data_IF_251637594874
#
_entry.id   IF_251637594874
#
_cell.length_a   1.000
_cell.length_b   1.000
_cell.length_c   1.000
_cell.angle_alpha   90.00
_cell.angle_beta   90.00
_cell.angle_gamma   90.00
#
_symmetry.space_group_name_H-M   'P 1'
#
loop_
_entity.id
_entity.type
_entity.pdbx_description
1 polymer ?
#
# COMPACT_ATOMS: atom_id res chain seq x y z
N UNK A 1 9.03 14.69 19.30
CA UNK A 1 10.44 13.57 19.34
C UNK A 1 10.37 13.48 20.44
N UNK A 2 10.72 12.04 20.37
CA UNK A 2 11.34 11.59 22.27
C UNK A 2 12.13 12.10 22.38
N UNK A 3 12.65 11.99 23.83
CA UNK A 3 14.25 12.38 24.35
C UNK A 3 14.98 11.23 24.07
N UNK A 4 16.28 11.05 24.17
CA UNK A 4 16.76 10.05 24.43
C UNK A 4 17.56 9.42 25.65
N UNK A 5 17.17 8.31 26.08
CA UNK A 5 18.26 7.89 26.74
C UNK A 5 19.64 6.83 26.60
N UNK A 6 21.00 8.20 26.82
CA UNK A 6 21.78 7.59 25.98
C UNK A 6 22.77 6.52 27.42
N UNK A 7 22.88 5.45 26.87
CA UNK A 7 23.67 5.02 27.99
C UNK A 7 24.99 4.03 27.86
N UNK A 8 26.14 4.88 28.25
CA UNK A 8 27.70 4.12 27.97
C UNK A 8 27.80 2.84 28.75
N UNK A 9 28.14 1.57 28.26
CA UNK A 9 28.75 0.25 29.13
C UNK A 9 30.16 0.70 29.42
N UNK A 10 30.39 0.26 30.46
CA UNK A 10 31.57 0.51 31.22
C UNK A 10 32.43 -0.77 30.13
N UNK A 11 34.09 -0.19 30.40
CA UNK A 11 35.08 -1.18 29.71
C UNK A 11 35.58 -2.41 30.19
N UNK A 12 35.22 -1.74 31.59
CA UNK A 12 35.57 -3.72 32.49
C UNK A 12 34.00 -4.01 33.27
N UNK A 13 34.03 -5.27 33.51
CA UNK A 13 32.89 -5.59 34.24
C UNK A 13 32.88 -5.03 35.94
N UNK A 14 33.94 -4.18 36.65
CA UNK A 14 33.69 -4.01 37.83
C UNK A 14 33.34 -1.98 37.65
N UNK A 15 33.58 -1.62 36.89
CA UNK A 15 33.36 -0.49 36.37
C UNK A 15 31.61 0.05 36.17
N UNK A 16 30.96 0.86 36.61
CA UNK A 16 29.89 1.17 36.79
C UNK A 16 29.59 1.71 35.14
N UNK A 17 28.33 1.17 34.39
CA UNK A 17 27.49 2.08 33.50
C UNK A 17 27.32 3.57 34.07
N UNK A 18 27.29 4.23 32.64
CA UNK A 18 26.71 5.74 33.17
C UNK A 18 25.74 6.25 32.22
N UNK A 19 25.06 6.80 31.89
CA UNK A 19 23.81 7.25 31.58
C UNK A 19 22.95 8.71 31.46
N UNK A 20 22.77 9.39 30.21
CA UNK A 20 22.24 10.78 30.65
C UNK A 20 21.45 10.89 29.62
N UNK A 21 20.34 11.34 29.87
CA UNK A 21 18.99 11.85 28.60
C UNK A 21 19.30 13.14 28.48
N UNK A 22 19.29 13.22 26.92
CA UNK A 22 19.30 13.86 25.99
C UNK A 22 18.01 14.64 25.47
N UNK A 23 17.95 15.66 25.00
CA UNK A 23 16.28 16.13 24.34
C UNK A 23 17.29 15.82 22.58
N UNK A 24 16.16 15.92 21.70
CA UNK A 24 16.40 15.49 20.29
C UNK A 24 17.42 16.12 19.70
N UNK A 25 17.98 17.25 20.13
CA UNK A 25 19.20 17.97 19.65
C UNK A 25 20.18 17.74 20.42
N UNK A 26 19.83 16.52 21.37
CA UNK A 26 21.54 16.50 21.97
C UNK A 26 21.93 17.14 23.34
N UNK A 27 20.88 17.69 23.62
CA UNK A 27 21.55 18.68 24.53
C UNK A 27 21.12 17.73 26.06
N UNK A 28 21.74 17.98 26.65
CA UNK A 28 21.81 17.13 28.44
C UNK A 28 20.23 17.63 28.77
N UNK A 29 19.56 16.84 29.58
CA UNK A 29 18.35 17.32 30.44
C UNK A 29 18.82 17.49 32.01
N UNK A 30 19.55 17.24 31.58
CA UNK A 30 20.47 17.22 33.52
C UNK A 30 21.62 16.39 33.52
N UNK A 31 22.53 16.29 34.86
CA UNK A 31 23.59 15.39 34.77
C UNK A 31 23.96 14.22 35.00
N UNK A 32 25.10 13.76 34.10
CA UNK A 32 25.49 12.56 33.85
C UNK A 32 24.83 11.70 35.43
N UNK A 33 24.42 10.42 35.31
CA UNK A 33 24.36 9.24 36.36
C UNK A 33 24.73 8.17 36.08
N UNK A 34 25.75 7.52 37.43
CA UNK A 34 26.59 6.13 37.09
C UNK A 34 25.89 5.25 38.21
N UNK A 35 26.08 4.25 37.97
CA UNK A 35 25.38 2.90 38.60
C UNK A 35 25.09 1.39 37.73
N UNK A 36 24.56 0.91 38.35
CA UNK A 36 23.91 -0.67 37.72
C UNK A 36 23.07 -0.43 36.90
N UNK A 37 23.26 -1.09 35.32
CA UNK A 37 21.55 -0.93 34.40
C UNK A 37 20.60 -0.89 35.00
N UNK A 38 20.34 -1.69 36.21
CA UNK A 38 18.61 -1.70 36.82
C UNK A 38 18.74 -0.38 37.05
N UNK A 39 19.47 0.28 37.41
CA UNK A 39 18.74 2.02 37.78
C UNK A 39 18.67 2.79 36.90
N UNK A 40 18.99 2.58 35.48
CA UNK A 40 18.87 3.44 34.48
C UNK A 40 17.70 2.29 33.59
N UNK A 41 16.86 1.62 33.64
CA UNK A 41 15.53 0.97 33.21
C UNK A 41 14.12 1.49 33.56
N UNK A 42 14.18 2.48 34.61
CA UNK A 42 13.40 3.54 35.36
C UNK A 42 13.39 4.36 34.16
N UNK A 43 14.50 5.34 33.45
CA UNK A 43 14.52 6.19 32.59
C UNK A 43 14.44 5.78 31.58
N UNK A 44 14.48 4.74 31.10
CA UNK A 44 14.08 4.13 29.86
C UNK A 44 12.21 4.52 29.13
N UNK A 45 11.73 4.55 30.24
CA UNK A 45 10.12 4.58 29.99
C UNK A 45 9.95 5.98 28.82
N UNK A 46 9.52 5.26 28.08
CA UNK A 46 9.00 6.50 27.13
C UNK A 46 10.18 7.46 26.23
N UNK A 47 11.40 7.03 26.26
CA UNK A 47 12.32 7.33 25.91
C UNK A 47 13.03 6.46 24.64
N UNK A 48 14.41 6.61 23.73
CA UNK A 48 14.71 6.07 23.00
C UNK A 48 16.30 5.64 23.29
N UNK A 49 16.18 4.38 23.36
CA UNK A 49 17.82 4.01 24.30
C UNK A 49 18.74 4.13 23.13
N UNK A 50 19.74 4.44 22.81
CA UNK A 50 20.91 4.84 22.95
C UNK A 50 21.95 4.10 23.51
N UNK A 51 22.99 2.90 22.90
CA UNK A 51 23.95 2.45 23.67
C UNK A 51 25.00 2.88 23.18
N UNK A 52 25.82 3.22 24.04
CA UNK A 52 27.51 3.18 23.46
C UNK A 52 28.02 2.20 24.13
N UNK A 53 29.03 1.45 23.40
CA UNK A 53 30.25 0.86 23.71
C UNK A 53 31.47 1.05 24.21
N UNK A 54 32.15 0.37 24.27
CA UNK A 54 33.93 1.06 24.52
C UNK A 54 34.71 0.45 22.96
N UNK A 55 35.20 1.94 22.91
CA UNK A 55 36.62 1.64 21.53
C UNK A 55 37.25 0.71 21.35
N UNK A 56 37.56 0.38 22.40
CA UNK A 56 38.45 -0.74 22.60
C UNK A 56 38.32 -2.47 22.07
N UNK A 57 37.00 -2.28 22.16
CA UNK A 57 36.32 -3.74 21.77
C UNK A 57 35.61 -3.34 20.47
N UNK A 58 35.81 -2.49 19.77
CA UNK A 58 35.22 -2.26 18.26
C UNK A 58 36.55 -1.71 17.16
N UNK A 59 37.18 -2.59 16.11
CA UNK A 59 37.67 -1.97 15.66
C UNK A 59 37.05 -1.29 14.21
N UNK A 60 37.30 0.11 14.01
CA UNK A 60 36.91 0.66 13.32
C UNK A 60 37.85 0.59 11.80
N UNK A 61 37.07 0.52 10.57
CA UNK A 61 38.15 0.39 9.39
C UNK A 61 37.72 0.40 8.10
N UNK A 62 38.25 1.19 7.21
CA UNK A 62 37.89 1.36 6.15
C UNK A 62 38.40 0.46 4.55
N UNK A 63 37.91 -0.71 4.12
CA UNK A 63 38.51 -1.48 3.73
C UNK A 63 38.17 -0.86 2.09
N UNK A 64 38.67 -1.03 1.15
CA UNK A 64 38.25 -0.70 -0.16
C UNK A 64 37.89 -1.95 -0.93
N UNK A 65 35.95 -1.96 -1.01
CA UNK A 65 35.41 -2.92 -1.65
C UNK A 65 34.83 -2.04 -3.06
N UNK A 66 34.58 -2.97 -3.89
CA UNK A 66 34.45 -2.87 -5.43
C UNK A 66 32.97 -1.92 -5.42
N UNK A 67 32.91 -0.37 -5.93
CA UNK A 67 31.37 0.05 -6.24
C UNK A 67 30.59 -0.97 -6.23
N UNK A 68 30.31 -2.05 -7.40
CA UNK A 68 29.49 -3.00 -7.63
C UNK A 68 28.91 -3.57 -6.71
N UNK A 69 29.27 -3.85 -5.49
CA UNK A 69 29.09 -4.93 -4.58
C UNK A 69 27.14 -4.08 -3.99
N UNK A 70 26.88 -3.30 -4.01
CA UNK A 70 25.71 -2.77 -3.75
C UNK A 70 24.99 -4.27 -2.19
N UNK A 71 24.37 -4.41 -3.20
CA UNK A 71 23.47 -5.54 -1.92
C UNK A 71 24.16 -6.44 -1.36
N UNK A 72 25.45 -6.90 -1.96
CA UNK A 72 26.22 -7.98 -1.37
C UNK A 72 27.50 -7.68 -0.54
N UNK A 73 27.54 -6.06 -0.01
CA UNK A 73 28.34 -5.56 0.61
C UNK A 73 28.58 -6.70 2.02
N UNK A 74 27.64 -6.70 2.91
CA UNK A 74 27.25 -8.04 3.74
C UNK A 74 28.39 -9.10 3.78
N UNK A 75 28.49 -9.73 2.47
CA UNK A 75 28.70 -10.92 2.15
C UNK A 75 30.55 -10.87 1.21
N UNK A 76 30.92 -9.41 1.16
CA UNK A 76 32.35 -8.95 0.47
C UNK A 76 32.99 -8.38 1.71
N UNK A 77 32.92 -7.85 2.42
CA UNK A 77 33.18 -6.86 3.61
C UNK A 77 33.96 -8.25 4.32
N UNK A 78 33.62 -9.02 5.17
CA UNK A 78 34.26 -10.13 5.77
C UNK A 78 35.69 -10.57 5.11
N UNK A 79 35.35 -10.95 4.03
CA UNK A 79 37.01 -11.75 3.27
C UNK A 79 37.64 -10.48 2.91
N UNK A 80 37.26 -9.42 2.24
CA UNK A 80 37.94 -7.90 2.44
C UNK A 80 38.88 -7.78 3.73
N UNK A 81 38.61 -8.16 4.53
CA UNK A 81 39.33 -8.17 6.11
C UNK A 81 40.17 -9.40 6.27
N UNK A 82 39.79 -10.42 6.39
CA UNK A 82 40.37 -11.71 6.61
C UNK A 82 41.59 -11.42 6.86
N UNK A 83 42.14 -10.76 6.31
CA UNK A 83 43.82 -11.05 6.12
C UNK A 83 44.43 -10.03 7.38
N UNK A 84 43.74 -9.03 7.78
CA UNK A 84 43.61 -7.89 8.46
C UNK A 84 43.39 -8.40 10.65
N UNK A 85 42.59 -9.28 10.25
CA UNK A 85 41.86 -9.41 11.90
C UNK A 85 42.53 -10.92 12.15
N UNK A 86 42.56 -10.56 13.47
CA UNK A 86 43.47 -11.60 14.52
C UNK A 86 42.28 -13.28 14.81
N UNK A 87 41.05 -12.83 14.88
CA UNK A 87 39.82 -13.92 14.96
C UNK A 87 39.32 -14.23 13.56
N UNK A 88 38.82 -15.53 13.54
CA UNK A 88 38.06 -16.02 12.92
C UNK A 88 36.53 -15.16 12.51
N UNK A 89 36.32 -14.46 10.84
CA UNK A 89 35.05 -14.00 10.60
C UNK A 89 34.00 -14.49 11.07
N UNK A 90 33.49 -15.52 11.23
CA UNK A 90 32.44 -16.58 11.68
C UNK A 90 31.92 -16.08 13.21
N UNK A 91 33.44 -15.57 13.91
CA UNK A 91 32.84 -15.17 15.28
C UNK A 91 33.11 -13.70 15.15
N UNK A 92 33.45 -12.85 14.46
CA UNK A 92 33.00 -11.63 14.45
C UNK A 92 31.58 -11.07 13.23
N UNK A 93 30.79 -10.03 14.27
CA UNK A 93 30.21 -8.92 13.92
C UNK A 93 30.08 -8.18 12.80
N UNK A 94 30.26 -7.64 11.62
CA UNK A 94 30.29 -6.80 10.83
C UNK A 94 29.11 -5.83 10.70
N UNK A 95 29.62 -4.72 10.93
CA UNK A 95 27.92 -3.73 10.68
C UNK A 95 29.12 -2.69 9.56
N UNK A 96 28.23 -2.25 8.73
CA UNK A 96 28.91 -1.60 7.66
C UNK A 96 27.91 0.08 7.76
N UNK A 97 28.71 1.05 7.87
CA UNK A 97 28.20 2.40 7.95
C UNK A 97 28.29 2.84 6.32
N UNK A 98 27.86 4.28 6.67
CA UNK A 98 27.28 4.79 4.90
C UNK A 98 28.41 5.00 4.52
N UNK A 99 28.63 4.54 3.11
CA UNK A 99 29.72 4.92 2.17
C UNK A 99 29.58 6.30 1.33
N UNK A 100 30.30 7.33 1.29
CA UNK A 100 30.35 8.14 0.79
C UNK A 100 29.98 7.69 -1.22
N UNK A 101 29.14 8.91 -1.88
CA UNK A 101 28.90 8.23 -3.34
C UNK A 101 29.81 7.78 -4.27
N UNK A 102 31.37 8.37 -4.08
CA UNK A 102 33.00 8.73 -4.84
C UNK A 102 33.38 8.03 -4.45
N UNK A 103 33.29 7.49 -2.85
CA UNK A 103 34.43 6.41 -2.31
C UNK A 103 34.85 5.12 -2.24
N UNK A 104 35.55 4.58 -3.32
CA UNK A 104 35.62 3.13 -2.74
C UNK A 104 35.99 2.30 -1.74
N UNK A 105 36.29 3.00 -0.15
CA UNK A 105 36.30 2.79 1.30
C UNK A 105 34.89 2.94 1.53
N UNK A 106 34.91 1.74 2.57
CA UNK A 106 33.44 1.20 3.10
C UNK A 106 33.53 1.06 4.33
N UNK A 107 33.32 2.56 5.08
CA UNK A 107 33.24 2.27 6.41
C UNK A 107 32.58 1.04 7.27
N UNK A 108 33.48 0.53 8.57
CA UNK A 108 33.14 -0.75 8.73
C UNK A 108 33.51 -0.90 10.05
N UNK A 109 32.42 -1.57 11.25
CA UNK A 109 33.18 -1.32 12.40
C UNK A 109 33.05 -2.95 12.88
N UNK A 110 34.12 -3.94 13.52
CA UNK A 110 34.25 -5.15 13.60
C UNK A 110 34.49 -5.58 15.26
N UNK A 111 33.43 -6.02 15.01
CA UNK A 111 33.38 -6.68 16.71
C UNK A 111 32.98 -8.27 17.44
N UNK A 112 33.33 -8.55 17.93
CA UNK A 112 33.48 -10.37 18.44
C UNK A 112 31.85 -10.49 18.67
N UNK A 113 31.08 -11.13 18.27
CA UNK A 113 29.92 -12.21 18.35
C UNK A 113 29.78 -12.14 20.12
N UNK A 114 30.41 -12.80 20.44
CA UNK A 114 30.35 -13.32 21.77
C UNK A 114 30.17 -11.89 23.00
N UNK A 115 30.99 -10.43 22.55
CA UNK A 115 30.34 -9.47 23.36
C UNK A 115 29.16 -8.82 22.68
N UNK A 116 28.79 -8.63 21.42
CA UNK A 116 27.53 -8.13 21.21
C UNK A 116 26.33 -8.69 22.50
N UNK A 117 26.59 -10.16 22.15
CA UNK A 117 25.57 -11.21 22.83
C UNK A 117 25.60 -11.16 24.15
N UNK A 118 26.38 -10.69 25.06
CA UNK A 118 26.78 -10.42 26.44
C UNK A 118 26.07 -9.16 26.60
N UNK A 119 26.30 -8.03 25.89
CA UNK A 119 26.14 -6.90 26.49
C UNK A 119 24.52 -7.01 25.87
N UNK A 120 24.03 -7.40 24.96
CA UNK A 120 22.39 -7.32 24.90
C UNK A 120 21.41 -7.92 25.61
N UNK A 121 22.38 -9.48 26.13
CA UNK A 121 21.58 -10.20 27.39
C UNK A 121 21.67 -9.52 28.43
N UNK A 122 23.21 -8.72 28.98
CA UNK A 122 22.89 -7.85 30.23
C UNK A 122 21.72 -6.68 30.00
N UNK A 123 21.74 -5.90 29.12
CA UNK A 123 21.03 -4.44 28.72
C UNK A 123 19.53 -5.48 28.77
N UNK A 124 19.30 -6.18 27.98
CA UNK A 124 17.69 -6.92 28.01
C UNK A 124 16.92 -7.41 29.35
N UNK A 125 18.32 -8.48 30.25
CA UNK A 125 17.88 -8.51 31.57
C UNK A 125 17.49 -7.81 32.51
N UNK A 126 17.74 -6.62 32.29
CA UNK A 126 17.37 -5.17 32.85
C UNK A 126 15.82 -4.55 32.33
N UNK A 127 15.67 -4.93 31.23
CA UNK A 127 14.27 -4.09 30.70
C UNK A 127 15.14 -3.24 29.55
N UNK A 128 16.11 -3.11 28.95
CA UNK A 128 16.48 -1.96 28.40
C UNK A 128 16.74 -2.76 26.99
N UNK A 129 15.80 -2.34 25.96
CA UNK A 129 15.90 -2.60 24.81
C UNK A 129 16.05 -1.42 23.63
N UNK A 130 17.69 -1.47 22.95
CA UNK A 130 18.42 -0.62 21.98
C UNK A 130 18.29 -0.27 21.11
N UNK A 131 17.33 1.16 20.44
CA UNK A 131 17.23 1.08 19.32
C UNK A 131 18.37 1.38 18.01
N UNK A 132 19.67 1.38 18.62
CA UNK A 132 20.64 1.54 18.40
C UNK A 132 21.59 1.87 19.42
N UNK A 133 22.71 1.15 19.01
CA UNK A 133 23.72 0.98 19.45
C UNK A 133 25.78 0.86 18.56
N UNK A 134 26.36 2.44 19.04
CA UNK A 134 27.54 2.69 18.56
C UNK A 134 28.42 2.63 19.38
N UNK A 135 29.84 2.50 18.95
CA UNK A 135 31.20 2.65 19.16
C UNK A 135 31.37 4.32 19.74
N UNK A 136 31.80 4.55 20.97
CA UNK A 136 31.87 6.11 21.59
C UNK A 136 33.26 6.73 20.66
N UNK A 137 34.11 5.70 19.92
CA UNK A 137 34.98 6.53 19.22
C UNK A 137 34.44 7.17 17.84
N UNK A 138 33.06 6.55 17.45
CA UNK A 138 32.67 7.03 16.61
C UNK A 138 31.83 8.30 16.71
N UNK A 139 31.50 7.82 18.11
CA UNK A 139 30.83 9.54 18.38
C UNK A 139 31.58 10.96 18.57
N UNK A 140 32.54 10.31 18.66
CA UNK A 140 33.61 11.88 18.67
C UNK A 140 33.52 12.87 17.62
N UNK A 141 33.70 14.33 17.99
CA UNK A 141 33.14 15.26 16.77
C UNK A 141 33.82 14.75 15.67
N UNK A 142 33.84 15.11 14.73
CA UNK A 142 34.40 15.49 13.38
C UNK A 142 35.04 17.18 13.27
N UNK A 143 36.16 17.24 13.00
CA UNK A 143 36.20 18.63 12.29
C UNK A 143 37.64 18.69 10.66
N UNK A 144 37.04 19.37 10.30
CA UNK A 144 37.60 19.27 8.81
C UNK A 144 39.02 19.87 8.95
N UNK A 145 40.38 19.26 9.36
CA UNK A 145 41.43 20.39 8.70
C UNK A 145 42.25 19.48 10.14
N UNK A 146 41.39 19.56 11.08
CA UNK A 146 42.12 19.03 12.85
C UNK A 146 41.41 17.85 13.22
N UNK A 147 42.72 17.25 14.03
CA UNK A 147 42.61 15.93 15.24
C UNK A 147 41.66 16.08 16.12
N UNK A 148 40.82 15.61 16.51
CA UNK A 148 39.91 15.16 17.90
C UNK A 148 40.63 14.60 18.69
N UNK A 149 40.92 14.28 20.11
CA UNK A 149 41.23 13.17 20.93
C UNK A 149 40.59 13.65 22.19
N UNK A 150 40.32 12.54 22.91
CA UNK A 150 39.78 12.27 23.60
C UNK A 150 40.40 11.79 24.61
N UNK A 151 40.49 11.86 25.86
CA UNK A 151 41.71 11.65 26.77
C UNK A 151 40.83 11.23 28.15
N UNK A 152 41.07 10.20 28.30
CA UNK A 152 40.72 9.35 30.03
C UNK A 152 41.04 8.73 30.63
N UNK A 153 41.14 8.24 31.93
CA UNK A 153 42.01 7.78 32.38
C UNK A 153 42.79 6.77 32.00
N UNK A 154 42.16 5.59 31.13
CA UNK A 154 43.03 4.70 31.09
C UNK A 154 43.31 4.46 29.27
N UNK A 155 42.45 4.97 28.50
CA UNK A 155 42.64 5.27 27.03
C UNK A 155 42.53 6.76 26.64
N UNK A 156 42.93 6.62 24.91
CA UNK A 156 43.09 8.04 24.81
C UNK A 156 41.95 7.54 23.45
N UNK A 157 40.73 7.96 22.86
CA UNK A 157 40.15 8.21 21.51
C UNK A 157 40.96 8.85 20.49
N UNK A 158 41.51 8.70 19.52
CA UNK A 158 42.06 9.53 18.57
C UNK A 158 40.68 9.62 17.18
N UNK A 159 40.51 10.87 16.95
CA UNK A 159 39.60 10.75 15.39
C UNK A 159 40.49 11.66 14.52
N UNK A 160 41.45 11.18 13.20
CA UNK A 160 42.13 11.89 12.36
C UNK A 160 40.79 12.86 11.87
N UNK A 161 41.27 13.61 10.86
CA UNK A 161 40.82 14.79 10.22
C UNK A 161 39.77 14.02 8.81
N UNK A 162 41.09 12.27 8.70
CA UNK A 162 39.96 11.77 7.43
C UNK A 162 40.85 10.43 8.28
N UNK A 163 39.39 9.83 7.92
CA UNK A 163 40.05 7.99 8.71
C UNK A 163 38.86 7.95 9.63
N UNK A 164 39.46 6.49 9.82
CA UNK A 164 38.65 5.94 11.09
C UNK A 164 39.38 6.47 12.59
N UNK A 165 38.34 6.72 13.70
CA UNK A 165 38.77 7.10 14.68
C UNK A 165 39.61 5.54 15.44
N UNK A 166 40.50 6.02 16.19
CA UNK A 166 41.33 4.51 16.86
C UNK A 166 41.25 4.52 18.17
N UNK A 167 41.29 3.36 19.18
CA UNK A 167 41.22 4.11 20.62
C UNK A 167 42.59 3.10 21.13
N UNK A 168 43.33 3.77 21.86
CA UNK A 168 44.64 3.00 22.44
C UNK A 168 44.52 3.09 23.98
N UNK A 169 45.41 2.47 24.47
CA UNK A 169 45.67 2.94 26.09
C UNK A 169 46.29 3.95 26.22
N UNK A 170 46.18 5.07 27.08
CA UNK A 170 46.66 6.35 27.48
C UNK A 170 48.50 6.33 27.73
N UNK A 171 49.20 5.32 27.56
CA UNK A 171 50.44 5.18 27.74
C UNK A 171 51.06 5.60 26.60
N UNK A 172 50.39 5.41 25.41
CA UNK A 172 50.48 5.03 23.92
C UNK A 172 49.89 6.53 23.11
N UNK A 173 49.73 7.83 24.16
CA UNK A 173 49.38 8.89 23.66
C UNK A 173 50.05 9.43 22.25
N UNK A 174 51.62 9.51 22.50
CA UNK A 174 52.48 9.86 21.32
C UNK A 174 52.30 9.13 20.32
N UNK A 175 51.91 7.89 19.99
CA UNK A 175 51.61 7.12 18.88
C UNK A 175 50.01 7.37 18.60
N UNK A 176 48.81 7.65 19.40
CA UNK A 176 47.90 7.69 19.50
C UNK A 176 48.10 9.47 18.30
N UNK A 177 48.80 10.31 19.17
CA UNK A 177 48.69 11.48 18.55
C UNK A 177 49.46 11.99 16.78
N UNK A 178 50.41 10.82 16.64
CA UNK A 178 50.81 10.58 15.55
C UNK A 178 50.12 10.15 14.71
N UNK A 179 49.39 8.97 14.12
CA UNK A 179 47.97 8.64 13.82
C UNK A 179 47.72 9.86 13.34
N UNK A 180 47.06 10.81 14.55
CA UNK A 180 46.37 11.71 14.11
C UNK A 180 46.43 13.07 13.02
N UNK A 181 47.78 12.72 12.54
CA UNK A 181 48.78 13.67 11.91
C UNK A 181 49.01 12.86 10.57
N UNK A 182 49.13 11.42 10.29
CA UNK A 182 49.13 10.85 9.22
C UNK A 182 47.62 11.40 8.36
N UNK A 183 46.91 11.08 9.14
CA UNK A 183 45.20 11.69 8.59
C UNK A 183 45.59 12.48 7.55
N UNK A 184 46.34 13.34 7.89
CA UNK A 184 46.26 15.20 7.24
C UNK A 184 46.83 14.89 5.87
N UNK A 185 47.11 14.05 4.81
CA UNK A 185 47.63 13.63 3.87
C UNK A 185 47.98 15.13 2.92
N UNK A 186 48.07 15.72 1.65
CA UNK A 186 48.31 16.24 0.46
C UNK A 186 47.26 17.67 1.38
N UNK A 187 46.38 17.57 1.90
CA UNK A 187 45.83 18.76 2.46
C UNK A 187 46.21 19.72 3.74
N UNK A 188 47.20 19.26 4.17
CA UNK A 188 47.83 19.95 5.43
C UNK A 188 48.67 20.76 4.77
N UNK A 189 48.70 21.34 3.31
CA UNK A 189 49.20 22.47 2.90
C UNK A 189 48.70 23.32 3.20
N UNK A 190 47.60 23.74 3.95
CA UNK A 190 46.37 24.71 3.90
C UNK A 190 45.87 24.75 5.33
N UNK A 191 45.63 23.67 6.04
CA UNK A 191 45.52 24.02 7.32
C UNK A 191 45.86 23.28 8.21
N UNK A 192 46.78 24.12 8.93
CA UNK A 192 47.36 23.93 9.99
C UNK A 192 46.98 22.20 10.91
N UNK A 193 48.10 21.82 11.96
CA UNK A 193 48.26 20.62 12.43
C UNK A 193 47.63 20.74 13.83
N UNK A 194 46.40 21.57 13.51
CA UNK A 194 45.53 21.22 14.71
C UNK A 194 44.96 20.06 15.86
N UNK A 195 45.29 20.37 16.87
CA UNK A 195 44.49 19.11 18.13
C UNK A 195 43.52 19.61 18.99
N UNK A 196 42.25 19.48 18.79
CA UNK A 196 41.53 19.47 20.29
C UNK A 196 41.72 18.37 21.19
N UNK A 197 41.89 18.55 22.07
CA UNK A 197 42.00 17.46 22.75
C UNK A 197 41.00 17.95 24.04
N UNK A 198 39.84 17.03 24.18
CA UNK A 198 38.68 17.14 25.21
C UNK A 198 39.10 15.70 26.38
N UNK A 199 39.49 16.41 27.77
CA UNK A 199 39.68 16.02 28.78
C UNK A 199 39.17 16.22 30.00
N UNK A 200 39.01 15.32 30.71
CA UNK A 200 38.77 16.01 32.39
C UNK A 200 39.79 16.45 32.99
N UNK A 201 39.29 17.22 34.16
CA UNK A 201 40.55 18.12 35.05
C UNK A 201 41.60 17.51 35.69
N UNK A 202 41.21 16.08 36.40
CA UNK A 202 41.90 15.04 36.89
C UNK A 202 43.11 14.31 35.92
N UNK A 203 42.36 14.58 34.45
CA UNK A 203 43.74 13.26 33.56
C UNK A 203 44.05 14.58 33.08
N UNK A 204 43.73 15.76 32.78
CA UNK A 204 44.49 16.84 32.31
C UNK A 204 45.65 16.77 33.18
N UNK A 205 45.85 17.07 34.84
CA UNK A 205 46.46 17.11 35.92
C UNK A 205 47.70 16.20 35.86
N UNK A 206 47.18 15.03 35.26
CA UNK A 206 48.28 13.93 35.32
C UNK A 206 49.08 13.47 34.27
N UNK A 207 48.56 14.51 33.02
CA UNK A 207 49.23 14.04 32.22
C UNK A 207 49.40 15.69 30.88
N UNK A 208 49.62 16.60 32.13
CA UNK A 208 49.80 17.78 31.42
C UNK A 208 51.60 18.27 30.97
N UNK A 209 52.39 17.10 31.73
CA UNK A 209 53.93 17.38 31.04
C UNK A 209 53.77 16.65 29.94
N UNK A 210 53.05 15.47 29.91
CA UNK A 210 53.48 14.67 28.41
C UNK A 210 52.76 15.30 27.29
N UNK A 211 51.32 16.32 27.18
CA UNK A 211 50.99 16.97 26.16
C UNK A 211 51.88 18.07 25.96
N UNK A 212 52.43 19.01 27.01
CA UNK A 212 53.12 20.19 26.71
C UNK A 212 54.52 19.52 25.63
N UNK A 213 55.01 18.73 26.19
CA UNK A 213 55.99 17.95 25.47
C UNK A 213 55.57 17.54 24.28
N UNK A 214 54.45 17.65 23.56
CA UNK A 214 53.85 16.72 22.21
C UNK A 214 53.65 18.58 21.23
N UNK A 215 53.77 19.08 22.28
CA UNK A 215 52.69 21.01 21.78
C UNK A 215 53.85 21.33 20.83
N UNK A 216 55.14 20.50 20.63
CA UNK A 216 55.94 21.42 19.78
C UNK A 216 55.52 20.24 18.03
N UNK A 217 54.47 19.45 17.97
CA UNK A 217 54.66 18.38 17.33
C UNK A 217 53.04 19.11 16.05
N UNK A 218 52.39 20.06 17.11
CA UNK A 218 51.28 20.42 16.36
C UNK A 218 51.28 22.01 16.33
N UNK A 219 50.45 22.52 15.43
CA UNK A 219 51.08 23.98 15.25
C UNK A 219 49.52 24.57 16.12
N UNK A 220 48.84 23.74 17.05
CA UNK A 220 48.28 24.62 18.44
C UNK A 220 47.70 22.95 18.77
N UNK A 221 47.35 22.99 20.03
CA UNK A 221 46.31 22.22 20.91
C UNK A 221 45.82 23.15 22.09
N UNK A 222 44.11 22.75 21.44
CA UNK A 222 43.07 23.27 21.89
C UNK A 222 42.39 22.69 23.23
N UNK A 223 42.62 22.40 24.12
CA UNK A 223 42.18 21.66 25.30
C UNK A 223 40.73 22.42 25.57
N UNK A 224 40.29 21.30 25.95
CA UNK A 224 38.55 21.38 26.32
C UNK A 224 38.44 20.67 27.23
N UNK A 225 38.28 21.42 28.74
CA UNK A 225 37.99 20.89 29.97
C UNK A 225 36.41 19.96 29.78
N UNK A 226 36.10 18.78 30.21
CA UNK A 226 35.01 18.40 30.27
C UNK A 226 34.50 18.02 31.36
N UNK A 227 34.00 19.48 32.56
CA UNK A 227 33.29 19.21 33.67
C UNK A 227 32.75 18.19 33.93
N UNK A 228 31.92 17.50 32.93
CA UNK A 228 30.33 16.54 33.02
C UNK A 228 30.94 15.41 32.65
N UNK A 229 32.08 14.93 32.30
CA UNK A 229 32.69 13.87 31.89
C UNK A 229 32.12 13.84 30.18
N UNK A 230 32.15 12.57 29.40
CA UNK A 230 32.29 12.91 28.20
C UNK A 230 30.90 12.33 27.48
N UNK A 231 30.31 11.84 27.83
CA UNK A 231 28.65 11.53 27.57
C UNK A 231 27.89 12.70 27.24
N UNK A 232 28.24 13.95 27.83
CA UNK A 232 27.32 15.10 27.04
C UNK A 232 28.16 15.45 25.53
N UNK A 233 29.14 15.19 25.80
CA UNK A 233 29.82 15.46 24.08
C UNK A 233 29.12 14.60 23.24
N UNK A 234 29.28 12.72 23.71
CA UNK A 234 28.64 12.56 22.67
C UNK A 234 27.11 12.60 22.52
N UNK A 235 25.94 12.54 23.58
CA UNK A 235 24.96 13.63 23.51
C UNK A 235 24.58 14.01 22.00
N UNK A 236 25.94 15.16 22.44
CA UNK A 236 25.08 16.66 21.47
C UNK A 236 26.14 15.96 20.01
N UNK A 237 26.77 14.92 19.82
CA UNK A 237 26.72 14.34 18.19
C UNK A 237 26.11 13.84 17.77
N UNK A 238 24.88 12.96 18.95
CA UNK A 238 23.76 11.97 18.17
C UNK A 238 23.18 12.63 17.16
N UNK A 239 22.73 14.10 16.90
CA UNK A 239 21.46 14.34 15.90
C UNK A 239 22.45 14.38 14.32
N UNK A 240 23.67 15.13 14.53
CA UNK A 240 24.83 14.98 13.07
C UNK A 240 25.71 14.34 12.75
N UNK A 241 25.87 13.22 13.74
CA UNK A 241 26.61 12.63 13.51
C UNK A 241 26.16 11.35 13.26
N UNK A 242 26.64 10.58 11.89
CA UNK A 242 26.13 9.39 11.45
C UNK A 242 27.14 8.07 11.69
N UNK A 243 27.15 7.69 12.96
CA UNK A 243 27.64 6.35 13.64
C UNK A 243 27.42 5.28 12.70
N UNK A 244 28.30 3.98 13.10
CA UNK A 244 27.76 2.94 12.51
C UNK A 244 27.15 2.00 13.52
N UNK A 245 26.04 1.93 13.32
CA UNK A 245 25.21 1.26 14.48
C UNK A 245 25.27 -0.63 14.33
N UNK A 246 25.76 -1.01 15.28
CA UNK A 246 26.14 -2.08 15.67
C UNK A 246 25.07 -2.91 15.65
N UNK A 247 23.67 -2.63 15.66
CA UNK A 247 22.25 -3.31 15.40
C UNK A 247 21.84 -3.70 13.72
N UNK A 248 22.83 -4.44 13.40
CA UNK A 248 22.72 -4.82 11.98
C UNK A 248 22.38 -6.48 12.17
N UNK A 249 22.01 -6.74 10.72
CA UNK A 249 22.00 -8.13 10.56
C UNK A 249 21.05 -9.17 11.52
N UNK A 250 21.56 -9.91 12.52
CA UNK A 250 20.78 -10.91 13.05
C UNK A 250 20.69 -10.11 14.74
N UNK A 251 21.50 -8.92 14.66
CA UNK A 251 21.29 -8.07 15.85
C UNK A 251 20.75 -6.92 15.59
N UNK A 252 20.05 -6.56 13.95
CA UNK A 252 18.67 -6.16 14.06
C UNK A 252 17.89 -5.98 15.10
N UNK A 253 17.17 -4.20 15.84
CA UNK A 253 15.98 -4.43 16.47
C UNK A 253 14.91 -5.40 15.67
N UNK A 254 14.40 -6.36 16.20
CA UNK A 254 13.38 -6.70 16.00
C UNK A 254 11.97 -5.44 16.22
N UNK A 255 11.84 -4.58 15.11
CA UNK A 255 11.19 -3.68 14.85
C UNK A 255 9.70 -4.47 15.66
N UNK A 256 9.58 -4.49 17.02
CA UNK A 256 8.28 -4.74 17.14
C UNK A 256 7.38 -3.11 16.36
N UNK A 257 7.08 -4.02 14.97
CA UNK A 257 6.34 -2.94 14.29
C UNK A 257 5.15 -2.10 14.39
N UNK A 258 5.90 -1.00 15.18
CA UNK A 258 5.11 -0.17 15.01
C UNK A 258 5.54 0.82 13.41
N UNK A 259 5.48 -0.07 12.64
CA UNK A 259 4.60 0.34 11.49
C UNK A 259 3.27 1.50 11.86
N UNK A 260 4.07 2.60 11.66
CA UNK A 260 3.03 3.53 12.35
C UNK A 260 1.82 3.55 12.04
N UNK A 261 0.95 3.36 12.98
CA UNK A 261 -0.35 3.52 12.73
C UNK A 261 -0.84 4.94 12.42
N UNK A 262 -0.01 5.45 12.04
CA UNK A 262 0.40 6.81 11.24
C UNK A 262 0.17 6.86 9.70
N UNK A 263 0.83 5.39 9.00
CA UNK A 263 1.22 5.09 8.04
C UNK A 263 -0.74 4.31 7.82
N UNK A 264 -0.92 3.84 8.27
CA UNK A 264 -2.16 3.20 7.46
C UNK A 264 -3.74 3.82 8.12
N UNK A 265 -3.14 5.43 9.18
CA UNK A 265 -4.18 6.28 8.61
C UNK A 265 -4.72 6.92 7.22
N UNK A 266 -3.78 7.06 6.26
CA UNK A 266 -3.86 7.40 5.06
C UNK A 266 -4.50 6.38 4.03
N UNK A 267 -4.13 5.30 4.76
CA UNK A 267 -4.91 4.20 3.91
C UNK A 267 -6.09 3.74 4.59
N UNK A 268 -6.55 4.03 5.79
CA UNK A 268 -7.76 3.92 6.17
C UNK A 268 -8.64 5.34 5.68
N UNK A 269 -8.17 6.59 6.00
CA UNK A 269 -8.73 7.46 5.22
C UNK A 269 -9.43 7.71 4.06
N UNK A 270 -8.37 6.57 2.84
CA UNK A 270 -8.43 6.59 1.59
C UNK A 270 -9.72 5.08 1.50
N UNK A 271 -9.58 4.08 2.26
CA UNK A 271 -10.81 3.24 2.57
C UNK A 271 -11.90 3.59 2.44
N UNK A 272 -12.32 4.39 3.51
CA UNK A 272 -13.64 5.37 4.26
C UNK A 272 -13.90 5.80 3.37
N UNK A 273 -13.39 7.05 2.34
CA UNK A 273 -13.65 7.69 1.15
C UNK A 273 -13.89 6.75 0.15
N UNK A 274 -13.44 6.03 -0.01
CA UNK A 274 -13.85 5.11 -0.89
C UNK A 274 -14.85 4.03 -0.98
N UNK A 275 -15.43 3.54 0.32
CA UNK A 275 -16.37 3.37 0.92
C UNK A 275 -17.56 4.19 0.28
N UNK A 276 -17.61 5.30 1.02
CA UNK A 276 -18.38 6.89 0.86
C UNK A 276 -18.76 6.91 -0.36
N UNK A 277 -17.49 6.85 -1.37
CA UNK A 277 -17.80 7.30 -3.09
C UNK A 277 -18.87 5.94 -3.83
N UNK A 278 -18.62 4.77 -3.30
CA UNK A 278 -19.52 3.54 -3.43
C UNK A 278 -20.32 3.76 -2.96
N UNK A 279 -21.14 3.80 -1.93
CA UNK A 279 -22.11 3.94 -1.02
C UNK A 279 -22.86 5.45 -1.99
N UNK A 280 -22.63 6.47 -2.12
CA UNK A 280 -23.11 7.35 -2.85
C UNK A 280 -23.55 7.35 -4.19
N UNK A 281 -22.17 7.05 -5.05
CA UNK A 281 -22.75 6.42 -6.32
C UNK A 281 -23.94 5.23 -6.22
N UNK A 282 -23.97 4.38 -5.29
CA UNK A 282 -25.13 3.26 -5.14
C UNK A 282 -26.52 3.98 -4.99
N UNK A 283 -26.61 5.11 -3.98
CA UNK A 283 -27.55 6.00 -3.89
C UNK A 283 -28.32 6.43 -4.60
N UNK A 284 -27.12 7.16 -5.65
CA UNK A 284 -27.76 7.97 -6.84
C UNK A 284 -28.21 7.11 -7.67
N UNK A 285 -27.84 6.34 -8.24
CA UNK A 285 -28.13 5.14 -9.02
C UNK A 285 -29.54 4.52 -8.63
N UNK A 286 -29.86 4.20 -7.45
CA UNK A 286 -31.16 4.04 -6.75
C UNK A 286 -32.43 5.41 -7.16
N UNK A 287 -31.81 6.14 -6.91
CA UNK A 287 -32.49 7.44 -6.82
C UNK A 287 -33.05 7.77 -8.22
N UNK A 288 -32.05 7.00 -9.24
CA UNK A 288 -32.06 7.49 -10.89
C UNK A 288 -32.84 6.55 -11.54
N UNK A 289 -32.86 4.82 -11.00
CA UNK A 289 -33.76 4.34 -10.93
C UNK A 289 -35.08 4.35 -10.78
N UNK A 290 -35.28 4.89 -9.66
CA UNK A 290 -37.07 5.36 -8.66
C UNK A 290 -37.02 6.70 -9.84
N UNK A 291 -36.64 7.50 -10.18
CA UNK A 291 -36.98 8.44 -11.32
C UNK A 291 -37.58 7.48 -12.61
N UNK A 292 -36.33 6.13 -13.30
CA UNK A 292 -37.45 6.05 -13.95
C UNK A 292 -38.68 5.10 -14.07
N UNK A 293 -38.76 4.76 -12.67
CA UNK A 293 -39.74 3.47 -12.51
C UNK A 293 -40.56 4.62 -12.43
N UNK A 294 -41.12 5.58 -11.58
CA UNK A 294 -41.83 6.93 -12.16
C UNK A 294 -42.47 6.94 -13.66
N UNK A 295 -41.43 7.72 -14.04
CA UNK A 295 -41.69 7.80 -15.54
C UNK A 295 -42.24 6.66 -16.47
N UNK A 296 -41.80 5.66 -16.22
CA UNK A 296 -42.50 4.26 -16.97
C UNK A 296 -43.77 4.24 -16.59
N UNK A 297 -44.16 3.85 -15.02
CA UNK A 297 -45.32 3.85 -14.76
C UNK A 297 -46.14 5.28 -15.17
N UNK A 298 -46.01 6.01 -15.11
CA UNK A 298 -46.57 7.34 -15.25
C UNK A 298 -47.13 7.47 -17.64
N UNK A 299 -46.04 6.83 -18.08
CA UNK A 299 -46.48 6.35 -19.29
C UNK A 299 -47.19 5.32 -20.04
N UNK A 300 -47.01 4.22 -19.11
CA UNK A 300 -47.87 3.21 -18.58
C UNK A 300 -49.32 3.37 -18.46
N UNK A 301 -49.38 4.14 -16.94
CA UNK A 301 -50.35 4.83 -16.94
C UNK A 301 -50.87 5.07 -18.25
N UNK A 302 -50.70 6.35 -18.97
CA UNK A 302 -50.94 7.26 -19.87
C UNK A 302 -51.68 5.80 -20.81
N UNK A 303 -50.76 5.29 -21.43
CA UNK A 303 -50.75 4.40 -22.43
C UNK A 303 -51.85 3.67 -22.37
N UNK A 304 -52.01 3.32 -20.97
CA UNK A 304 -53.54 2.65 -20.95
C UNK A 304 -54.71 3.21 -20.73
N UNK A 305 -54.40 4.57 -20.57
CA UNK A 305 -56.05 5.02 -20.23
C UNK A 305 -56.71 5.29 -21.63
N UNK A 306 -55.29 5.12 -22.74
CA UNK A 306 -55.33 5.75 -24.33
C UNK A 306 -56.11 4.33 -24.99
N UNK A 307 -55.86 3.66 -24.54
CA UNK A 307 -56.65 2.03 -25.25
C UNK A 307 -57.35 1.87 -24.26
N UNK A 308 -57.87 2.17 -23.14
CA UNK A 308 -59.15 1.41 -22.38
C UNK A 308 -59.82 3.14 -21.66
N UNK A 309 -60.36 3.35 -22.66
CA UNK A 309 -60.97 5.04 -22.27
C UNK A 309 -62.39 4.43 -21.06
N UNK A 310 -62.11 4.73 -20.02
CA UNK A 310 -63.47 4.28 -18.61
C UNK A 310 -63.00 3.77 -17.83
N UNK A 311 -61.83 3.12 -17.83
CA UNK A 311 -60.90 1.92 -16.52
C UNK A 311 -59.88 3.39 -16.10
N UNK A 312 -60.05 3.50 -14.29
CA UNK A 312 -59.26 4.21 -13.71
C UNK A 312 -58.15 3.62 -12.88
N UNK A 313 -58.29 2.42 -12.91
CA UNK A 313 -57.12 1.52 -12.49
C UNK A 313 -56.29 0.97 -13.43
N UNK A 314 -55.05 1.64 -13.23
CA UNK A 314 -53.52 0.81 -13.83
C UNK A 314 -52.69 -0.25 -13.32
N UNK A 315 -53.27 -0.89 -11.97
CA UNK A 315 -52.57 -1.81 -11.02
C UNK A 315 -52.89 -3.07 -12.73
N UNK A 316 -51.85 -3.89 -12.95
CA UNK A 316 -51.96 -4.77 -13.66
C UNK A 316 -52.18 -4.71 -14.93
N UNK A 317 -51.61 -3.08 -15.45
CA UNK A 317 -52.09 -2.89 -16.93
C UNK A 317 -51.54 -4.23 -17.45
N UNK A 318 -50.50 -4.58 -17.92
CA UNK A 318 -49.85 -5.09 -18.66
C UNK A 318 -51.37 -6.77 -18.68
N UNK A 319 -51.04 -7.33 -17.70
CA UNK A 319 -52.67 -8.78 -17.58
C UNK A 319 -53.54 -8.40 -17.99
N UNK A 320 -54.08 -7.02 -17.56
CA UNK A 320 -55.77 -6.74 -18.19
C UNK A 320 -55.67 -6.68 -19.81
N UNK A 321 -54.61 -6.01 -20.12
CA UNK A 321 -54.47 -5.58 -21.73
C UNK A 321 -54.52 -7.14 -22.01
N UNK A 322 -53.23 -7.91 -21.51
CA UNK A 322 -53.28 -9.15 -22.07
C UNK A 322 -54.38 -10.14 -22.42
N UNK A 323 -55.51 -9.91 -20.98
CA UNK A 323 -56.48 -10.51 -20.85
C UNK A 323 -57.34 -10.63 -21.69
N UNK A 324 -57.28 -8.84 -22.30
CA UNK A 324 -58.35 -8.10 -23.37
C UNK A 324 -58.06 -8.58 -24.64
N UNK A 325 -56.74 -8.27 -25.10
CA UNK A 325 -56.33 -8.83 -26.59
C UNK A 325 -56.69 -10.82 -25.98
N UNK A 326 -56.54 -11.42 -25.49
CA UNK A 326 -57.13 -12.82 -25.66
C UNK A 326 -58.44 -13.03 -25.99
N UNK A 327 -59.07 -12.44 -24.98
CA UNK A 327 -60.71 -12.21 -25.27
C UNK A 327 -61.13 -11.48 -26.55
N UNK A 328 -60.29 -10.85 -27.22
CA UNK A 328 -60.42 -10.30 -28.50
C UNK A 328 -59.90 -11.39 -29.71
N UNK A 329 -59.15 -11.69 -29.49
CA UNK A 329 -58.83 -12.96 -30.11
C UNK A 329 -59.86 -14.16 -30.18
N UNK A 330 -59.84 -14.46 -28.59
CA UNK A 330 -61.15 -15.49 -28.46
C UNK A 330 -62.71 -15.51 -29.17
N UNK A 331 -63.19 -13.92 -28.99
CA UNK A 331 -63.93 -13.82 -29.84
C UNK A 331 -64.27 -13.73 -31.38
N UNK A 332 -62.80 -14.28 -32.00
CA UNK A 332 -62.28 -14.29 -33.71
C UNK A 332 -62.14 -15.67 -33.51
N UNK A 333 -62.68 -16.24 -32.66
CA UNK A 333 -61.90 -17.89 -32.62
C UNK A 333 -62.35 -18.57 -34.41
N UNK A 334 -62.11 -19.74 -34.71
CA UNK A 334 -62.14 -20.67 -36.08
C UNK A 334 -63.27 -20.28 -37.03
N UNK A 335 -64.54 -19.98 -35.88
CA UNK A 335 -65.56 -19.75 -36.60
C UNK A 335 -66.16 -18.87 -36.45
N UNK A 336 -65.03 -17.35 -36.32
CA UNK A 336 -65.33 -15.82 -36.89
C UNK A 336 -66.03 -15.57 -37.80
N UNK A 337 -66.10 -14.39 -38.22
CA UNK A 337 -66.47 -13.79 -39.72
C UNK A 337 -65.40 -13.46 -40.24
N UNK A 338 -63.63 -13.27 -39.53
CA UNK A 338 -62.40 -12.84 -40.45
C UNK A 338 -62.38 -14.13 -41.45
N UNK A 339 -62.04 -15.27 -40.49
CA UNK A 339 -61.53 -17.14 -41.30
C UNK A 339 -62.74 -17.36 -42.45
N UNK A 340 -63.71 -17.09 -41.52
CA UNK A 340 -65.22 -17.50 -43.25
C UNK A 340 -64.76 -16.43 -44.24
N UNK A 341 -64.62 -15.14 -43.91
CA UNK A 341 -64.15 -13.99 -45.43
C UNK A 341 -62.80 -14.38 -45.77
N UNK A 342 -62.11 -14.88 -45.57
CA UNK A 342 -60.47 -15.50 -45.63
C UNK A 342 -60.66 -16.95 -46.91
N UNK A 343 -61.74 -17.57 -46.42
CA UNK A 343 -62.05 -18.86 -46.49
C UNK A 343 -62.96 -18.35 -48.09
N UNK A 344 -64.00 -17.37 -48.09
CA UNK A 344 -64.27 -17.57 -49.19
C UNK A 344 -63.69 -16.45 -50.08
N UNK A 345 -62.53 -15.52 -49.76
CA UNK A 345 -61.66 -14.89 -50.77
C UNK A 345 -60.92 -15.61 -51.51
N UNK A 346 -60.69 -16.91 -50.78
CA UNK A 346 -59.66 -18.59 -51.42
C UNK A 346 -60.50 -19.03 -52.24
N UNK A 347 -61.83 -19.18 -51.87
CA UNK A 347 -62.84 -20.13 -52.89
C UNK A 347 -62.80 -18.86 -54.39
N UNK A 348 -63.04 -18.27 -53.78
CA UNK A 348 -63.38 -16.97 -55.37
C UNK A 348 -62.55 -17.51 -56.08
N UNK A 349 -61.15 -17.69 -55.77
CA UNK A 349 -60.40 -18.01 -56.76
C UNK A 349 -60.44 -19.01 -57.84
N UNK A 350 -61.03 -20.22 -57.19
CA UNK A 350 -61.36 -21.66 -57.74
C UNK A 350 -62.61 -21.39 -58.74
N UNK A 351 -63.64 -20.07 -58.66
CA UNK A 351 -64.86 -19.81 -59.35
C UNK A 351 -64.59 -18.16 -60.12
N UNK A 352 -64.04 -17.77 -61.02
CA UNK A 352 -64.22 -16.69 -60.90
C UNK A 352 -65.02 -15.81 -61.53
N UNK A 353 -66.52 -16.37 -62.14
CA UNK A 353 -67.43 -16.22 -62.24
C UNK A 353 -68.52 -15.72 -61.36
N UNK A 354 -68.18 -15.95 -60.24
CA UNK A 354 -69.04 -16.17 -59.18
C UNK A 354 -68.94 -14.67 -58.20
N UNK A 355 -69.88 -14.01 -58.68
CA UNK A 355 -70.48 -12.11 -57.71
C UNK A 355 -71.09 -12.47 -56.68
N UNK A 356 -70.74 -12.24 -55.10
CA UNK A 356 -71.10 -11.79 -54.04
C UNK A 356 -72.16 -10.71 -53.99
N UNK A 357 -73.00 -11.04 -53.30
CA UNK A 357 -74.56 -9.47 -53.63
C UNK A 357 -74.80 -9.43 -52.19
N UNK A 358 -74.60 -10.13 -51.23
CA UNK A 358 -75.32 -9.99 -50.03
C UNK A 358 -74.33 -11.11 -49.40
N UNK A 359 -74.24 -10.70 -47.83
CA UNK A 359 -73.51 -11.51 -47.08
C UNK A 359 -74.03 -10.86 -45.47
N UNK A 360 -74.52 -11.75 -44.71
CA UNK A 360 -74.81 -11.13 -42.99
C UNK A 360 -74.24 -12.67 -42.47
N UNK A 361 -73.47 -12.26 -41.78
CA UNK A 361 -73.03 -12.47 -40.09
C UNK A 361 -73.83 -12.61 -38.85
N UNK A 362 -74.46 -14.07 -38.31
CA UNK A 362 -75.18 -14.16 -37.59
C UNK A 362 -74.42 -15.48 -36.42
N UNK A 363 -74.24 -15.27 -35.16
CA UNK A 363 -74.21 -15.86 -34.61
C UNK A 363 -73.08 -17.60 -34.80
N UNK A 364 -71.93 -17.33 -35.24
CA UNK A 364 -71.34 -18.38 -35.91
C UNK A 364 -71.30 -18.73 -37.48
N UNK A 365 -72.39 -18.14 -37.94
CA UNK A 365 -73.12 -18.76 -39.46
C UNK A 365 -73.01 -17.60 -40.56
N UNK A 366 -72.31 -17.59 -41.56
CA UNK A 366 -71.80 -17.11 -43.09
C UNK A 366 -73.11 -17.37 -43.52
N UNK A 367 -74.37 -16.17 -44.28
CA UNK A 367 -74.90 -16.63 -45.09
C UNK A 367 -74.66 -15.65 -46.28
N UNK A 368 -74.64 -16.10 -47.27
CA UNK A 368 -74.29 -15.53 -48.45
C UNK A 368 -75.19 -15.86 -49.64
N UNK A 369 -75.17 -14.39 -50.28
CA UNK A 369 -75.99 -14.79 -51.70
C UNK A 369 -75.22 -14.42 -52.89
N UNK A 370 -74.59 -15.19 -53.82
CA UNK A 370 -73.27 -15.56 -54.92
C UNK A 370 -74.82 -15.75 -56.34
N UNK A 371 -74.32 -15.14 -56.90
CA UNK A 371 -74.77 -15.08 -58.09
C UNK A 371 -73.94 -15.51 -59.44
N UNK A 372 -73.83 -16.52 -60.31
CA UNK A 372 -72.87 -17.35 -61.27
C UNK A 372 -73.48 -17.15 -62.31
N UNK A 373 -72.42 -17.37 -63.30
CA UNK A 373 -72.90 -17.89 -64.64
C UNK A 373 -74.33 -18.98 -64.88
N UNK A 374 -73.96 -19.84 -64.19
CA UNK A 374 -74.34 -21.25 -64.41
C UNK A 374 -74.27 -21.89 -62.82
N UNK A 375 -75.40 -22.66 -62.81
CA UNK A 375 -75.67 -24.06 -61.96
C UNK A 375 -73.91 -24.40 -61.49
N UNK A 376 -73.51 -24.74 -62.08
CA UNK A 376 -71.88 -25.56 -61.75
C UNK A 376 -71.19 -24.75 -61.23
N UNK A 377 -70.98 -23.57 -61.25
CA UNK A 377 -69.96 -22.47 -60.80
C UNK A 377 -69.98 -22.17 -59.83
N UNK A 378 -71.71 -22.11 -58.82
CA UNK A 378 -71.84 -22.25 -57.28
C UNK A 378 -71.92 -23.46 -56.89
N UNK A 379 -71.80 -24.94 -57.74
CA UNK A 379 -71.47 -26.14 -56.91
C UNK A 379 -70.02 -26.26 -56.57
N UNK A 380 -69.10 -25.60 -57.61
CA UNK A 380 -67.65 -25.68 -57.38
C UNK A 380 -67.01 -24.65 -56.20
N UNK A 381 -67.68 -23.88 -56.28
CA UNK A 381 -67.82 -22.81 -55.27
C UNK A 381 -68.27 -23.78 -53.99
N UNK A 382 -69.15 -24.42 -53.68
CA UNK A 382 -69.76 -24.57 -52.60
C UNK A 382 -68.67 -26.02 -52.21
N UNK A 383 -68.34 -26.86 -53.36
CA UNK A 383 -67.38 -27.33 -53.36
C UNK A 383 -65.87 -27.51 -52.69
N UNK A 384 -65.60 -26.09 -53.04
CA UNK A 384 -63.97 -25.64 -53.13
C UNK A 384 -64.30 -25.47 -51.53
N UNK A 385 -65.11 -24.41 -50.68
CA UNK A 385 -65.52 -24.24 -49.54
C UNK A 385 -65.41 -25.41 -48.34
N UNK A 386 -66.07 -26.66 -48.70
CA UNK A 386 -66.04 -28.12 -48.08
C UNK A 386 -65.04 -28.81 -48.10
N UNK A 387 -63.96 -28.49 -49.33
CA UNK A 387 -62.63 -29.18 -49.28
C UNK A 387 -61.95 -28.30 -48.50
N UNK A 388 -62.06 -27.18 -48.00
CA UNK A 388 -61.02 -25.90 -47.15
C UNK A 388 -61.78 -26.15 -45.91
N UNK A 389 -62.06 -27.50 -45.28
CA UNK A 389 -62.97 -27.74 -43.73
C UNK A 389 -63.99 -27.00 -43.26
N UNK A 390 -64.72 -26.62 -43.74
CA UNK A 390 -65.86 -25.92 -43.82
C UNK A 390 -67.21 -26.31 -44.27
N UNK A 391 -68.45 -26.16 -43.19
CA UNK A 391 -69.54 -26.95 -43.74
C UNK A 391 -70.26 -25.94 -44.53
N UNK A 392 -70.09 -26.14 -45.84
CA UNK A 392 -70.98 -25.30 -46.69
C UNK A 392 -72.39 -26.16 -47.35
N UNK A 393 -73.16 -24.84 -47.32
CA UNK A 393 -74.68 -25.59 -47.96
C UNK A 393 -75.24 -25.03 -49.31
N UNK A 394 -75.26 -25.59 -49.97
CA UNK A 394 -76.50 -24.08 -51.33
C UNK A 394 -77.83 -25.00 -50.62
N UNK A 395 -78.40 -23.68 -49.92
CA UNK A 395 -79.79 -24.14 -50.05
C UNK A 395 -80.73 -23.70 -50.77
N UNK A 396 -80.44 -22.57 -51.69
CA UNK A 396 -81.54 -22.73 -52.26
C UNK A 396 -80.76 -22.34 -53.59
N UNK A 397 -81.35 -21.81 -54.95
CA UNK A 397 -80.67 -21.61 -56.44
C UNK A 397 -82.08 -21.60 -57.19
N UNK A 398 -82.09 -20.17 -57.71
CA UNK A 398 -83.05 -19.70 -58.64
C UNK A 398 -82.67 -19.42 -59.74
N UNK A 399 -82.91 -19.48 -61.17
CA UNK A 399 -82.56 -19.13 -62.59
C UNK A 399 -83.13 -17.68 -62.16
N UNK A 400 -82.19 -16.45 -62.87
CA UNK A 400 -82.68 -15.30 -62.80
C UNK A 400 -82.63 -14.60 -64.20
N UNK A 401 -82.54 -14.32 -65.16
CA UNK A 401 -82.75 -13.71 -66.69
C UNK A 401 -81.72 -13.80 -67.19
N UNK A 402 -80.45 -13.52 -66.40
CA UNK A 402 -79.12 -13.32 -67.09
C UNK A 402 -77.90 -14.31 -66.40
N UNK A 403 -78.09 -14.88 -65.20
CA UNK A 403 -77.63 -15.94 -64.69
C UNK A 403 -78.27 -16.77 -63.39
N UNK A 404 -77.37 -17.76 -62.68
CA UNK A 404 -78.11 -18.23 -61.52
C UNK A 404 -77.70 -17.78 -60.36
N UNK A 405 -78.79 -17.41 -59.44
CA UNK A 405 -78.50 -17.02 -57.95
C UNK A 405 -78.46 -18.02 -56.87
N UNK A 406 -78.04 -17.97 -55.99
CA UNK A 406 -77.74 -19.32 -55.29
C UNK A 406 -77.35 -18.70 -53.89
N UNK A 407 -78.26 -19.55 -52.61
CA UNK A 407 -77.81 -19.14 -51.24
C UNK A 407 -77.07 -20.00 -50.46
N UNK A 408 -75.96 -19.57 -50.28
CA UNK A 408 -74.77 -20.67 -49.42
C UNK A 408 -75.12 -19.89 -48.03
N UNK A 409 -74.95 -21.43 -47.05
CA UNK A 409 -74.98 -21.16 -45.81
C UNK A 409 -73.84 -21.86 -45.75
N UNK A 410 -72.45 -21.25 -44.64
CA UNK A 410 -71.34 -21.50 -44.19
C UNK A 410 -71.60 -21.83 -42.63
N UNK A 411 -71.35 -22.50 -42.08
CA UNK A 411 -71.18 -22.95 -40.59
C UNK A 411 -69.75 -23.26 -39.87
N UNK A 412 -69.61 -22.85 -38.88
CA UNK A 412 -68.15 -23.12 -38.26
C UNK A 412 -68.40 -24.48 -37.99
N UNK A 413 -67.32 -25.16 -37.76
CA UNK A 413 -67.14 -26.78 -37.48
C UNK A 413 -67.56 -27.00 -35.94
#
# INVERSE_FOLDING_TARGET
MADWLLIRLPRTPEQPATWLTVDPRGNPSGPPQSGPLSLAAPRAVGRRICVLVPGTDVLLTEPEVPMKAGTKLHQVVPFALEEQLADDIDDLHFAIGKRAADSAKTPVAVIRRSLMDEWLTALRSNGLDPESMYTESDLLPQNPGQAIALMEEDVVVVRPPSGSPVTLPVEALGEALEIAQQGTGDQAATGGRGLILYTGAAEWHQHSAKIEALRERFDGIKIQLLSAGPLALFGQQLPTATPINLLQGSYAPTKASTVGWQSWKVAAILLVCLIGLHVAGKAAELTALKHSEHTLDASIGDTFRQAMPGETNSTNARQRMEQRLAAAQNAGGPDGLLPALQALVDARAAAPGAKLKALSYRQGTVDMKVAAKDATSLDHLTQSLKSRGRQAELTSGNTTGTGYEGRIVLRGK
#
